data_IF_932144564608
#
_entry.id   IF_932144564608
#
_cell.length_a   1.000
_cell.length_b   1.000
_cell.length_c   1.000
_cell.angle_alpha   90.00
_cell.angle_beta   90.00
_cell.angle_gamma   90.00
#
_symmetry.space_group_name_H-M   'P 1'
#
loop_
_entity.id
_entity.type
_entity.pdbx_description
1 polymer ?
#
# COMPACT_ATOMS: atom_id res chain seq x y z
N UNK A 1 31.66 -20.95 37.48
CA UNK A 1 30.21 -20.98 36.55
C UNK A 1 30.03 -19.67 36.58
N UNK A 2 29.77 -19.57 35.28
CA UNK A 2 29.13 -17.95 35.18
C UNK A 2 28.12 -18.18 34.00
N UNK A 3 26.87 -17.71 34.02
CA UNK A 3 25.80 -18.07 33.13
C UNK A 3 25.87 -17.47 31.72
N UNK A 4 25.81 -18.22 30.65
CA UNK A 4 26.07 -17.70 29.45
C UNK A 4 24.72 -16.80 29.06
N UNK A 5 25.37 -15.63 28.17
CA UNK A 5 24.47 -14.82 27.63
C UNK A 5 24.18 -15.16 26.45
N UNK A 6 22.54 -15.26 26.38
CA UNK A 6 21.89 -15.28 24.89
C UNK A 6 21.81 -14.40 24.52
N UNK A 7 22.20 -14.06 23.22
CA UNK A 7 22.32 -12.85 21.87
C UNK A 7 20.27 -12.67 21.99
N UNK A 8 20.33 -11.54 22.04
CA UNK A 8 19.30 -11.15 21.11
C UNK A 8 19.24 -10.70 20.00
N UNK A 9 18.52 -11.64 19.00
CA UNK A 9 18.59 -11.31 17.55
C UNK A 9 17.87 -9.20 17.62
N UNK A 10 18.58 -8.45 17.92
CA UNK A 10 17.98 -7.09 17.57
C UNK A 10 17.44 -6.58 16.08
N UNK A 11 16.05 -6.77 15.69
CA UNK A 11 15.37 -6.55 14.93
C UNK A 11 15.55 -5.37 14.49
N UNK A 12 15.99 -4.33 14.07
CA UNK A 12 16.43 -2.65 14.13
C UNK A 12 15.09 -2.42 13.25
N UNK A 13 14.01 -2.14 13.54
CA UNK A 13 12.86 -1.62 13.47
C UNK A 13 13.40 -0.33 12.82
N UNK A 14 13.93 0.15 11.70
CA UNK A 14 13.82 1.59 11.09
C UNK A 14 12.63 2.26 11.43
N UNK A 15 13.20 3.30 12.63
CA UNK A 15 12.14 4.13 13.05
C UNK A 15 11.94 5.10 11.70
N UNK A 16 10.94 5.32 11.30
CA UNK A 16 10.98 6.38 9.87
C UNK A 16 10.68 7.98 10.49
N UNK A 17 11.61 8.84 9.80
CA UNK A 17 11.37 9.98 10.39
C UNK A 17 10.18 10.69 10.16
N UNK A 18 9.53 11.43 11.16
CA UNK A 18 8.47 11.90 11.70
C UNK A 18 7.48 12.71 10.36
N UNK A 19 8.77 13.38 9.45
CA UNK A 19 8.32 14.42 8.63
C UNK A 19 7.37 13.65 7.45
N UNK A 20 7.23 12.25 7.51
CA UNK A 20 6.90 11.10 6.50
C UNK A 20 5.34 10.60 6.26
N UNK A 21 4.64 11.00 7.90
CA UNK A 21 3.76 10.50 8.16
C UNK A 21 2.60 11.74 7.96
N UNK A 22 2.80 12.78 7.05
CA UNK A 22 1.89 13.91 6.80
C UNK A 22 2.32 14.45 5.64
N UNK A 23 3.03 13.51 4.66
CA UNK A 23 2.87 14.40 3.61
C UNK A 23 2.17 14.49 2.80
N UNK A 24 1.93 15.98 2.74
CA UNK A 24 0.84 16.44 1.22
C UNK A 24 0.91 16.55 0.28
N UNK A 25 1.02 15.62 -0.27
CA UNK A 25 1.65 15.37 -1.94
C UNK A 25 0.85 16.50 -2.51
N UNK A 26 -0.35 17.16 -2.57
CA UNK A 26 -0.46 18.70 -3.32
C UNK A 26 0.69 19.85 -3.13
N UNK A 27 0.96 19.88 -2.33
CA UNK A 27 2.56 20.46 -2.11
C UNK A 27 3.38 20.17 -3.03
N UNK A 28 4.00 21.50 -3.51
CA UNK A 28 5.26 21.41 -4.58
C UNK A 28 6.10 21.07 -3.98
N UNK A 29 6.18 21.79 -2.93
CA UNK A 29 7.78 21.47 -2.22
C UNK A 29 8.01 19.74 -1.59
N UNK A 30 6.56 18.95 -1.47
CA UNK A 30 6.92 17.72 -1.42
C UNK A 30 7.22 17.15 -2.16
N UNK A 31 6.36 17.32 -3.12
CA UNK A 31 6.25 16.83 -4.25
C UNK A 31 8.10 16.76 -4.74
N UNK A 32 8.94 17.91 -4.35
CA UNK A 32 10.31 17.51 -4.67
C UNK A 32 11.20 16.82 -3.86
N UNK A 33 10.94 16.66 -2.46
CA UNK A 33 11.35 15.72 -1.71
C UNK A 33 11.30 14.37 -1.90
N UNK A 34 9.95 14.21 -2.64
CA UNK A 34 9.33 13.06 -3.61
C UNK A 34 10.17 12.59 -4.72
N UNK A 35 10.67 13.55 -5.49
CA UNK A 35 11.53 13.40 -6.55
C UNK A 35 13.20 13.13 -6.33
N UNK A 36 13.72 13.98 -5.27
CA UNK A 36 15.07 13.53 -4.85
C UNK A 36 15.03 12.65 -3.88
N UNK A 37 14.73 11.65 -3.53
CA UNK A 37 14.25 10.73 -2.52
C UNK A 37 14.44 9.39 -3.57
N UNK A 38 13.62 9.83 -4.91
CA UNK A 38 13.09 8.82 -6.21
C UNK A 38 14.65 8.97 -6.70
N UNK A 39 15.48 10.36 -7.18
CA UNK A 39 16.90 10.11 -7.55
C UNK A 39 18.07 9.51 -6.93
N UNK A 40 17.94 9.52 -5.72
CA UNK A 40 18.32 8.92 -4.58
C UNK A 40 18.60 7.25 -5.06
N UNK A 41 16.77 7.10 -5.14
CA UNK A 41 16.55 5.80 -4.63
C UNK A 41 16.81 5.42 -2.97
N UNK A 42 16.19 6.11 -2.36
CA UNK A 42 16.25 6.35 -0.86
C UNK A 42 15.56 5.12 -0.45
N UNK A 43 16.28 4.13 0.29
CA UNK A 43 15.48 3.36 0.56
C UNK A 43 14.21 3.85 1.82
N UNK A 44 14.89 4.36 3.20
CA UNK A 44 13.77 5.09 4.11
C UNK A 44 13.08 5.57 3.52
N UNK A 45 12.63 5.61 2.09
CA UNK A 45 11.01 6.31 1.59
C UNK A 45 9.91 5.08 0.91
N UNK A 46 10.80 3.64 1.19
CA UNK A 46 9.99 3.01 0.08
C UNK A 46 9.05 2.06 1.02
N UNK A 47 8.11 2.40 0.31
CA UNK A 47 6.28 2.51 0.90
C UNK A 47 5.78 3.57 1.83
N UNK A 48 6.31 4.65 1.92
CA UNK A 48 5.88 5.92 1.72
C UNK A 48 5.02 6.67 0.86
N UNK A 49 5.89 6.78 -0.39
CA UNK A 49 4.86 6.47 -1.60
C UNK A 49 5.37 5.85 -2.62
N UNK A 50 4.83 6.05 -3.64
CA UNK A 50 4.70 5.62 -4.94
C UNK A 50 4.89 6.76 -6.05
N UNK A 51 5.50 6.52 -7.16
CA UNK A 51 5.82 7.29 -8.27
C UNK A 51 4.66 7.19 -9.74
N UNK A 52 4.12 7.60 -9.97
CA UNK A 52 3.73 7.69 -11.10
C UNK A 52 4.25 8.32 -12.94
N UNK A 53 4.52 7.48 -13.62
CA UNK A 53 5.26 7.93 -14.75
C UNK A 53 3.98 8.37 -15.96
N UNK A 54 3.92 9.32 -15.74
CA UNK A 54 2.92 9.85 -16.77
C UNK A 54 3.15 9.35 -18.68
N UNK A 55 4.04 9.12 -19.09
CA UNK A 55 4.75 8.93 -20.21
C UNK A 55 4.70 7.63 -20.61
N UNK A 56 4.40 6.83 -19.37
CA UNK A 56 4.31 5.11 -19.46
C UNK A 56 3.19 4.40 -19.03
N UNK A 57 2.62 5.15 -18.48
CA UNK A 57 1.13 4.61 -17.31
C UNK A 57 1.11 3.48 -16.46
N UNK A 58 3.33 3.71 -16.29
CA UNK A 58 3.58 2.92 -15.00
C UNK A 58 4.17 3.90 -13.91
N UNK A 59 3.28 3.13 -12.58
CA UNK A 59 3.64 3.42 -11.15
C UNK A 59 4.70 2.67 -10.25
N UNK A 60 5.64 3.12 -9.72
CA UNK A 60 6.83 2.49 -9.40
C UNK A 60 6.89 2.83 -7.91
N UNK A 61 7.83 1.62 -7.33
CA UNK A 61 8.21 2.18 -5.75
C UNK A 61 9.52 3.57 -6.06
N UNK A 62 9.98 3.70 -4.74
CA UNK A 62 11.03 5.04 -5.08
C UNK A 62 12.49 4.58 -5.33
N UNK A 63 12.88 2.96 -4.76
CA UNK A 63 13.99 2.07 -4.95
C UNK A 63 13.84 1.86 -6.29
N UNK A 64 13.52 1.92 -7.27
CA UNK A 64 12.73 1.04 -8.70
C UNK A 64 14.49 1.80 -9.17
N UNK A 65 14.55 0.73 -9.82
CA UNK A 65 16.05 0.62 -10.57
C UNK A 65 15.84 0.86 -11.74
N UNK A 66 14.80 1.47 -12.35
CA UNK A 66 14.99 1.80 -13.49
C UNK A 66 15.27 3.18 -13.70
N UNK A 67 15.44 3.66 -15.26
CA UNK A 67 15.88 5.01 -15.70
C UNK A 67 14.65 6.35 -15.24
N UNK A 68 15.48 7.14 -14.33
CA UNK A 68 14.58 7.97 -13.53
C UNK A 68 13.77 8.97 -14.15
N UNK A 69 12.78 9.00 -14.34
CA UNK A 69 12.31 9.84 -15.16
C UNK A 69 12.27 11.13 -14.90
N UNK A 70 12.03 11.91 -16.24
CA UNK A 70 11.98 13.50 -15.98
C UNK A 70 10.90 13.91 -14.80
N UNK A 71 11.32 14.93 -13.76
CA UNK A 71 10.35 15.43 -12.68
C UNK A 71 8.85 15.85 -13.75
N UNK A 72 8.90 16.19 -14.54
CA UNK A 72 7.30 16.99 -15.34
C UNK A 72 6.47 15.49 -15.51
N UNK A 73 7.18 14.42 -15.76
CA UNK A 73 6.50 13.48 -15.85
C UNK A 73 5.99 12.55 -14.54
N UNK A 74 6.21 13.30 -13.51
CA UNK A 74 6.08 12.18 -12.24
C UNK A 74 4.77 12.78 -11.53
N UNK A 75 4.28 11.95 -11.18
CA UNK A 75 3.25 12.19 -10.35
C UNK A 75 2.98 11.36 -8.83
N UNK A 76 3.20 11.92 -7.88
CA UNK A 76 3.32 11.03 -6.93
C UNK A 76 2.41 10.88 -5.52
N UNK A 77 2.08 9.44 -4.85
CA UNK A 77 0.72 9.01 -4.36
C UNK A 77 1.48 7.97 -3.36
N UNK A 78 0.35 8.47 -2.15
CA UNK A 78 0.83 7.99 -0.49
C UNK A 78 0.34 6.56 -0.88
N UNK A 79 -0.11 6.04 -1.91
CA UNK A 79 -1.09 4.71 -1.96
C UNK A 79 -0.50 4.22 -3.15
N UNK A 80 -0.30 2.90 -3.42
CA UNK A 80 -0.59 2.51 -4.81
C UNK A 80 -2.01 1.89 -5.48
N UNK A 81 -2.89 2.09 -4.78
CA UNK A 81 -4.72 2.29 -4.71
C UNK A 81 -4.50 3.84 -5.74
N UNK A 82 -4.36 5.11 -5.04
CA UNK A 82 -4.28 6.29 -5.66
C UNK A 82 -4.07 6.31 -7.13
N UNK A 83 -2.45 5.55 -7.52
CA UNK A 83 -2.33 5.67 -8.74
C UNK A 83 -2.67 4.75 -9.36
N UNK A 84 -3.27 3.60 -8.79
CA UNK A 84 -4.28 2.66 -9.80
C UNK A 84 -5.77 3.54 -10.29
N UNK A 85 -6.35 4.32 -9.47
CA UNK A 85 -7.22 4.97 -9.84
C UNK A 85 -7.19 5.88 -10.58
N UNK A 86 -6.10 6.49 -10.58
CA UNK A 86 -5.45 7.46 -11.55
C UNK A 86 -5.42 6.94 -12.83
N UNK A 87 -4.96 5.73 -13.06
CA UNK A 87 -5.03 4.90 -14.22
C UNK A 87 -3.40 4.24 -14.76
N UNK A 88 -2.82 4.57 -13.72
CA UNK A 88 -1.12 4.01 -13.46
C UNK A 88 -1.47 2.40 -13.37
N UNK A 89 -0.59 1.54 -13.91
CA UNK A 89 -0.34 0.17 -14.03
C UNK A 89 0.87 -0.02 -12.60
N UNK A 90 1.20 -0.83 -12.31
CA UNK A 90 2.16 -1.61 -11.23
C UNK A 90 3.21 -1.79 -12.04
N UNK A 91 4.88 -1.62 -11.86
CA UNK A 91 5.75 -2.22 -12.16
C UNK A 91 5.95 -3.22 -12.06
N UNK A 92 6.55 -4.10 -13.20
CA UNK A 92 6.94 -5.22 -13.40
C UNK A 92 7.71 -5.73 -12.53
N UNK A 93 9.36 -4.68 -12.70
CA UNK A 93 10.54 -4.32 -11.99
C UNK A 93 10.57 -4.19 -10.55
N UNK A 94 10.26 -3.00 -9.75
CA UNK A 94 10.28 -3.51 -8.60
C UNK A 94 9.30 -3.52 -8.02
N UNK A 95 7.99 -4.20 -7.93
CA UNK A 95 6.95 -5.14 -7.59
C UNK A 95 6.68 -4.12 -6.71
N UNK A 96 5.52 -3.20 -7.04
CA UNK A 96 4.95 -2.59 -5.54
C UNK A 96 4.52 -2.92 -4.79
N UNK A 97 3.90 -4.59 -5.16
CA UNK A 97 3.20 -5.54 -4.22
C UNK A 97 3.97 -6.00 -2.73
N UNK A 98 5.32 -5.45 -2.97
CA UNK A 98 6.64 -5.58 -1.89
C UNK A 98 7.23 -4.67 -1.39
N UNK A 99 6.58 -3.51 -1.44
CA UNK A 99 6.51 -2.20 -0.99
C UNK A 99 6.76 -2.56 1.17
N UNK A 100 7.11 -1.86 1.96
CA UNK A 100 7.07 -2.21 2.93
C UNK A 100 5.74 -1.44 3.53
N UNK A 101 5.06 -1.87 4.24
CA UNK A 101 3.87 -0.87 4.65
C UNK A 101 4.13 0.30 5.81
N UNK A 102 4.01 1.65 5.39
CA UNK A 102 4.35 2.75 6.31
C UNK A 102 3.34 2.52 7.40
N UNK A 103 3.33 2.13 8.91
CA UNK A 103 2.74 2.68 9.77
C UNK A 103 3.10 3.95 10.27
N UNK A 104 2.17 4.41 9.55
CA UNK A 104 1.71 5.97 10.24
C UNK A 104 1.11 6.27 11.52
N UNK A 105 1.21 6.38 12.40
CA UNK A 105 0.39 7.04 13.97
C UNK A 105 0.71 8.15 13.94
N UNK A 106 -1.23 8.66 14.07
CA UNK A 106 -1.00 10.18 14.04
C UNK A 106 -2.20 9.86 15.56
N UNK A 107 -1.93 10.24 16.34
CA UNK A 107 -2.36 9.76 17.39
C UNK A 107 -3.68 11.44 18.09
N UNK A 108 -4.07 12.22 16.77
CA UNK A 108 -4.80 13.31 17.42
C UNK A 108 -6.05 13.21 16.49
N UNK A 109 -6.28 12.09 15.48
CA UNK A 109 -7.51 11.81 14.98
C UNK A 109 -7.99 10.39 15.28
N UNK A 110 -9.05 10.61 15.66
CA UNK A 110 -9.93 8.91 16.32
C UNK A 110 -10.00 8.26 15.13
N UNK A 111 -10.83 9.38 13.99
CA UNK A 111 -11.35 9.02 12.50
C UNK A 111 -9.96 8.85 11.69
N UNK A 112 -8.85 8.84 11.67
CA UNK A 112 -7.84 8.89 11.59
C UNK A 112 -6.70 7.55 11.65
N UNK A 113 -7.13 6.80 13.04
CA UNK A 113 -6.35 5.85 13.51
C UNK A 113 -7.78 4.64 13.13
N UNK A 114 -8.74 4.81 13.36
CA UNK A 114 -10.30 4.05 12.63
C UNK A 114 -10.02 3.76 11.45
N UNK A 115 -9.45 4.30 10.13
CA UNK A 115 -9.52 4.45 8.56
C UNK A 115 -8.43 3.44 8.58
N UNK A 116 -6.96 3.85 9.68
CA UNK A 116 -5.73 2.94 9.36
C UNK A 116 -5.87 1.79 10.15
N UNK A 117 -6.41 1.08 10.97
CA UNK A 117 -7.00 -0.07 11.56
C UNK A 117 -7.52 -0.76 10.18
N UNK A 118 -8.93 -0.30 9.93
CA UNK A 118 -9.02 -0.49 8.72
C UNK A 118 -8.35 -1.35 7.58
N UNK A 119 -7.51 -0.60 7.23
CA UNK A 119 -6.29 -0.24 5.51
C UNK A 119 -5.78 -1.65 6.37
N UNK A 120 -4.71 -1.72 7.40
CA UNK A 120 -3.72 -2.77 8.13
C UNK A 120 -4.94 -4.28 7.81
N UNK A 121 -6.29 -4.19 8.28
CA UNK A 121 -7.04 -5.18 8.31
C UNK A 121 -7.65 -6.07 7.10
N UNK A 122 -7.33 -5.19 5.82
CA UNK A 122 -7.30 -5.20 4.97
C UNK A 122 -5.90 -5.69 3.91
N UNK A 123 -5.00 -5.30 4.95
CA UNK A 123 -3.80 -5.53 4.03
C UNK A 123 -2.89 -7.40 4.67
N UNK A 124 -3.69 -7.64 5.73
CA UNK A 124 -3.64 -8.81 5.80
C UNK A 124 -4.10 -9.84 4.49
N UNK A 125 -3.14 -10.68 4.21
CA UNK A 125 -3.66 -12.07 3.38
C UNK A 125 -4.70 -12.83 4.17
N UNK A 126 -6.14 -13.18 3.60
CA UNK A 126 -7.04 -13.99 4.35
C UNK A 126 -7.99 -14.16 3.03
N UNK A 127 -8.07 -15.58 3.38
CA UNK A 127 -9.28 -15.99 2.40
C UNK A 127 -10.68 -15.64 3.18
N UNK A 128 -10.63 -14.90 4.24
CA UNK A 128 -12.20 -14.65 4.86
C UNK A 128 -12.61 -12.77 4.45
N UNK A 129 -11.66 -12.38 3.60
CA UNK A 129 -11.48 -11.09 2.97
C UNK A 129 -12.58 -11.42 1.34
N UNK A 130 -13.51 -12.31 1.75
CA UNK A 130 -13.90 -12.84 0.23
C UNK A 130 -15.64 -11.85 -0.35
N UNK A 131 -15.51 -10.79 -1.07
CA UNK A 131 -16.90 -10.61 -1.47
C UNK A 131 -17.20 -8.91 -1.37
N UNK A 132 -18.13 -8.33 -1.60
CA UNK A 132 -18.40 -7.19 -1.32
C UNK A 132 -19.07 -6.82 0.03
N UNK A 133 -19.33 -7.69 0.97
CA UNK A 133 -19.60 -8.02 2.11
C UNK A 133 -18.37 -7.33 3.13
N UNK A 134 -17.01 -7.88 2.68
CA UNK A 134 -15.76 -7.62 3.46
C UNK A 134 -15.82 -5.98 4.04
N UNK A 135 -15.83 -4.80 3.37
CA UNK A 135 -15.97 -3.63 3.78
C UNK A 135 -17.42 -3.35 5.05
N UNK A 136 -18.25 -4.05 4.53
CA UNK A 136 -19.32 -4.22 5.89
C UNK A 136 -18.91 -5.07 6.86
N UNK A 137 -18.59 -6.24 7.14
CA UNK A 137 -18.31 -6.55 7.71
C UNK A 137 -16.85 -5.99 8.89
N UNK A 138 -16.06 -4.94 8.08
CA UNK A 138 -15.18 -4.48 8.56
C UNK A 138 -15.45 -3.13 9.55
N UNK A 139 -16.77 -2.62 8.96
CA UNK A 139 -17.18 -1.49 9.29
C UNK A 139 -17.88 -2.20 10.89
N UNK A 140 -18.59 -3.27 10.67
CA UNK A 140 -19.44 -4.10 12.02
C UNK A 140 -17.98 -4.31 13.12
N UNK A 141 -16.60 -5.25 12.48
CA UNK A 141 -15.80 -5.06 13.91
C UNK A 141 -15.39 -3.95 14.29
N UNK A 142 -15.08 -2.95 13.51
CA UNK A 142 -14.53 -1.33 13.83
C UNK A 142 -15.86 -0.71 14.77
N UNK A 143 -16.79 -1.41 14.80
CA UNK A 143 -18.07 -0.55 15.41
C UNK A 143 -18.40 0.92 15.12
N UNK A 144 -18.47 0.35 13.68
CA UNK A 144 -18.88 1.39 12.73
C UNK A 144 -19.75 1.51 11.62
N UNK A 145 -20.69 2.75 11.24
CA UNK A 145 -21.55 2.38 10.39
C UNK A 145 -20.35 2.60 8.73
N UNK A 146 -21.36 1.22 7.68
CA UNK A 146 -20.27 1.23 6.35
C UNK A 146 -20.25 2.58 5.93
N UNK A 147 -21.14 3.91 6.41
CA UNK A 147 -21.35 5.01 5.63
C UNK A 147 -20.18 5.77 6.45
N UNK A 148 -19.28 5.98 7.62
CA UNK A 148 -19.07 6.05 8.72
C UNK A 148 -17.56 5.73 8.05
N UNK A 149 -17.57 4.36 7.80
CA UNK A 149 -16.05 3.85 7.26
C UNK A 149 -15.21 4.33 6.02
N UNK A 150 -16.50 4.73 5.51
CA UNK A 150 -16.08 4.83 3.54
C UNK A 150 -15.71 6.50 3.91
N UNK A 151 -16.58 7.62 4.49
CA UNK A 151 -16.34 8.89 4.60
C UNK A 151 -15.00 9.03 5.67
N UNK A 152 -14.67 8.57 6.41
CA UNK A 152 -13.21 8.45 7.20
C UNK A 152 -12.13 7.87 6.29
N UNK A 153 -12.13 6.75 5.64
CA UNK A 153 -11.19 5.85 4.71
C UNK A 153 -10.78 6.84 3.27
N UNK A 154 -12.14 7.65 2.93
CA UNK A 154 -11.36 8.57 2.10
C UNK A 154 -11.00 9.49 2.12
N UNK A 155 -11.83 10.42 3.35
CA UNK A 155 -10.94 11.75 3.72
C UNK A 155 -9.14 11.39 3.99
N UNK A 156 -9.17 9.92 4.74
CA UNK A 156 -7.40 9.45 5.15
C UNK A 156 -6.59 8.86 3.83
N UNK A 157 -7.47 8.45 2.94
CA UNK A 157 -6.66 7.56 1.63
C UNK A 157 -6.94 8.63 0.57
N UNK A 158 -7.60 9.40 0.19
CA UNK A 158 -8.37 9.86 -1.36
C UNK A 158 -8.99 9.00 -2.30
N UNK A 159 -9.45 7.34 -1.22
CA UNK A 159 -9.83 6.66 -2.06
C UNK A 159 -10.77 5.67 -1.12
N UNK A 160 -11.80 5.17 -1.85
CA UNK A 160 -12.64 4.23 -1.26
C UNK A 160 -12.41 2.86 -0.53
N UNK A 161 -12.84 2.63 0.65
CA UNK A 161 -12.39 1.03 1.30
C UNK A 161 -12.40 -0.25 0.14
N UNK A 162 -13.33 -0.39 -0.72
CA UNK A 162 -13.81 -1.21 -1.82
C UNK A 162 -12.13 -1.11 -2.76
N UNK A 163 -12.05 0.28 -3.55
CA UNK A 163 -10.92 0.32 -3.99
C UNK A 163 -9.49 0.00 -3.53
N UNK A 164 -9.23 -0.11 -2.22
CA UNK A 164 -8.60 -0.34 -1.42
C UNK A 164 -8.04 -1.36 -1.88
N UNK A 165 -9.31 -2.41 -1.54
CA UNK A 165 -8.95 -3.91 -0.95
C UNK A 165 -9.56 -4.08 -2.26
N UNK A 166 -9.33 -3.93 -3.33
CA UNK A 166 -9.37 -4.41 -4.97
C UNK A 166 -7.80 -4.15 -5.13
N UNK A 167 -6.92 -3.14 -5.32
CA UNK A 167 -6.05 -2.90 -5.27
C UNK A 167 -4.85 -3.99 -4.77
N UNK A 168 -5.42 -4.63 -3.04
CA UNK A 168 -4.70 -5.22 -2.51
C UNK A 168 -4.74 -6.92 -3.60
N UNK A 169 -5.84 -7.44 -3.42
CA UNK A 169 -6.37 -8.18 -4.49
C UNK A 169 -5.17 -8.61 -5.56
N UNK A 170 -4.97 -7.25 -6.68
CA UNK A 170 -4.45 -7.00 -7.46
C UNK A 170 -2.87 -7.79 -7.50
N UNK A 171 -2.51 -6.94 -6.06
CA UNK A 171 -1.15 -7.14 -5.97
C UNK A 171 -0.68 -8.41 -5.60
N UNK A 172 -1.32 -8.77 -4.78
CA UNK A 172 -1.74 -10.58 -4.22
C UNK A 172 -1.31 -11.42 -4.86
N UNK A 173 -2.12 -11.77 -6.33
CA UNK A 173 -2.30 -12.12 -7.31
C UNK A 173 -1.11 -12.14 -8.18
N UNK A 174 -0.82 -10.45 -8.34
CA UNK A 174 0.65 -10.32 -8.97
C UNK A 174 1.56 -11.29 -8.37
N UNK A 175 1.65 -11.09 -7.20
CA UNK A 175 2.93 -11.72 -6.42
C UNK A 175 2.50 -13.37 -6.81
N UNK A 176 1.46 -13.90 -6.63
CA UNK A 176 1.39 -15.47 -6.45
C UNK A 176 1.68 -16.15 -7.88
N UNK A 177 1.21 -15.14 -8.87
CA UNK A 177 1.55 -15.36 -10.02
C UNK A 177 3.08 -15.40 -10.28
N UNK A 178 3.67 -14.44 -9.65
CA UNK A 178 4.85 -13.74 -10.45
C UNK A 178 5.85 -14.84 -9.09
N UNK A 179 5.53 -15.32 -7.79
CA UNK A 179 6.40 -16.39 -7.19
C UNK A 179 6.25 -17.82 -7.08
N UNK A 180 4.95 -18.38 -7.80
CA UNK A 180 4.90 -19.80 -7.41
C UNK A 180 3.84 -20.09 -9.01
N UNK A 181 4.16 -21.17 -9.05
CA UNK A 181 3.39 -22.35 -9.68
C UNK A 181 1.84 -22.33 -9.65
N UNK A 182 1.20 -21.82 -8.64
CA UNK A 182 -0.25 -22.22 -8.33
C UNK A 182 -1.12 -21.90 -9.83
N UNK A 183 -1.79 -22.83 -9.71
CA UNK A 183 -2.93 -22.94 -10.66
C UNK A 183 -3.96 -22.01 -10.49
N UNK A 184 -4.08 -21.21 -11.44
CA UNK A 184 -5.14 -19.53 -12.09
C UNK A 184 -6.16 -19.57 -10.97
N UNK A 185 -6.77 -20.80 -10.91
CA UNK A 185 -7.63 -20.97 -9.64
C UNK A 185 -7.43 -20.62 -8.51
N UNK A 186 -6.52 -21.41 -7.56
CA UNK A 186 -6.00 -21.55 -6.36
C UNK A 186 -5.22 -19.54 -5.99
N UNK A 187 -4.32 -19.04 -7.12
CA UNK A 187 -4.14 -17.63 -7.40
C UNK A 187 -5.66 -17.34 -7.15
N UNK A 188 -6.71 -16.95 -7.64
CA UNK A 188 -7.82 -16.40 -7.71
C UNK A 188 -8.06 -16.43 -6.03
N UNK A 189 -8.74 -16.95 -5.66
CA UNK A 189 -9.22 -18.02 -4.57
C UNK A 189 -8.17 -17.08 -3.38
N UNK A 190 -6.43 -17.45 -3.42
CA UNK A 190 -5.88 -17.08 -2.33
C UNK A 190 -5.24 -15.35 -2.56
N UNK A 191 -6.03 -14.90 -3.36
CA UNK A 191 -5.09 -13.34 -3.54
C UNK A 191 -7.00 -13.01 -3.19
N UNK A 192 -8.12 -13.69 -2.51
CA UNK A 192 -9.26 -12.68 -1.76
C UNK A 192 -10.65 -12.45 -3.10
N UNK A 193 -10.44 -13.07 -4.30
CA UNK A 193 -11.74 -12.80 -5.37
C UNK A 193 -12.43 -14.23 -4.86
N UNK A 194 -13.71 -14.35 -5.08
CA UNK A 194 -14.84 -15.40 -4.76
C UNK A 194 -14.72 -15.80 -5.60
N UNK A 195 -14.10 -16.17 -6.78
CA UNK A 195 -14.50 -16.79 -8.05
C UNK A 195 -13.86 -16.87 -8.87
N UNK A 196 -13.17 -17.16 -9.81
CA UNK A 196 -12.27 -17.40 -11.28
C UNK A 196 -12.80 -16.31 -11.95
N UNK A 197 -14.11 -15.96 -12.15
CA UNK A 197 -14.84 -15.47 -13.26
C UNK A 197 -14.89 -14.15 -13.06
N UNK A 198 -14.22 -13.59 -11.70
CA UNK A 198 -14.34 -12.34 -10.62
C UNK A 198 -13.04 -11.61 -11.11
N UNK A 199 -11.61 -12.59 -11.22
CA UNK A 199 -10.84 -12.66 -11.56
C UNK A 199 -10.05 -12.31 -12.76
N UNK A 200 -10.79 -12.99 -14.10
CA UNK A 200 -10.46 -12.41 -15.13
C UNK A 200 -11.29 -11.54 -16.31
#
# INVERSE_FOLDING_TARGET
MGPAHMSENGQSVAVLPPMIAAMDLQNTAEQDTCYLALQARDARFDGCFFTAVTSTGIYCRPVCKVRTPKRENCRFYTHAAQAESAGFRPCLRCRPELAPHALVWSTQDASGILAQQAARWMDIPTTEHTGESSVQQLATRLGISDRHLRRIFEAQFGISPLQYLQTRRLLTAKQLLTDTDLPITQVALGSGYASVRRFN
#
